data_IF_548726108886
#
_entry.id   IF_548726108886
#
_cell.length_a   1.000
_cell.length_b   1.000
_cell.length_c   1.000
_cell.angle_alpha   90.00
_cell.angle_beta   90.00
_cell.angle_gamma   90.00
#
_symmetry.space_group_name_H-M   'P 1'
#
loop_
_entity.id
_entity.type
_entity.pdbx_description
1 polymer ?
#
# COMPACT_ATOMS: atom_id res chain seq x y z
N UNK A 1 -2.88 17.62 -10.04
CA UNK A 1 -2.02 17.11 -9.22
C UNK A 1 -3.18 16.53 -7.78
N UNK A 2 -2.43 15.69 -7.62
CA UNK A 2 -2.90 14.53 -6.73
C UNK A 2 -1.97 13.41 -5.48
N UNK A 3 -2.68 13.10 -4.67
CA UNK A 3 -1.82 12.11 -4.14
C UNK A 3 -1.98 10.68 -5.41
N UNK A 4 -1.12 10.12 -5.15
CA UNK A 4 -0.72 8.53 -6.01
C UNK A 4 -0.33 7.95 -5.00
N UNK A 5 -0.53 6.91 -5.27
CA UNK A 5 -0.23 5.40 -4.33
C UNK A 5 0.29 4.55 -5.04
N UNK A 6 1.87 3.91 -5.02
CA UNK A 6 2.79 3.47 -5.72
C UNK A 6 2.74 2.23 -5.15
N UNK A 7 1.81 1.48 -4.89
CA UNK A 7 2.12 0.32 -3.76
C UNK A 7 2.68 -0.68 -4.68
N UNK A 8 1.74 -0.67 -6.02
CA UNK A 8 2.22 -1.73 -7.11
C UNK A 8 3.87 -1.79 -7.03
N UNK A 9 4.30 -0.84 -7.30
CA UNK A 9 5.48 -0.84 -7.44
C UNK A 9 6.74 -1.14 -6.17
N UNK A 10 6.37 -0.96 -5.11
CA UNK A 10 6.91 -1.64 -4.10
C UNK A 10 6.60 -3.05 -4.03
N UNK A 11 5.51 -3.33 -3.86
CA UNK A 11 5.50 -4.97 -4.33
C UNK A 11 6.11 -5.61 -5.38
N UNK A 12 6.40 -4.73 -5.80
CA UNK A 12 7.32 -5.57 -6.89
C UNK A 12 8.35 -5.61 -6.73
N UNK A 13 8.97 -4.25 -6.23
CA UNK A 13 10.39 -4.53 -5.66
C UNK A 13 10.76 -5.48 -4.24
N UNK A 14 9.54 -5.71 -4.07
CA UNK A 14 9.88 -6.89 -2.81
C UNK A 14 9.65 -8.00 -2.95
N UNK A 15 9.21 -8.41 -4.49
CA UNK A 15 9.04 -9.74 -5.42
C UNK A 15 7.68 -10.32 -4.35
N UNK A 16 6.66 -9.66 -4.00
CA UNK A 16 5.36 -10.08 -2.85
C UNK A 16 4.14 -9.65 -3.58
N UNK A 17 3.13 -10.34 -3.69
CA UNK A 17 2.03 -10.80 -3.99
C UNK A 17 0.50 -9.76 -3.51
N UNK A 18 0.20 -8.98 -3.83
CA UNK A 18 -1.21 -8.05 -3.18
C UNK A 18 -1.53 -8.98 -1.97
N UNK A 19 -2.15 -10.19 -2.13
CA UNK A 19 -2.52 -11.42 -1.77
C UNK A 19 -2.06 -11.34 -0.43
N UNK A 20 -0.49 -11.71 -0.45
CA UNK A 20 0.11 -11.97 0.81
C UNK A 20 0.79 -10.59 1.39
N UNK A 21 0.44 -9.43 0.84
CA UNK A 21 0.53 -8.69 1.64
C UNK A 21 -0.63 -7.69 2.60
N UNK A 22 -1.80 -8.24 1.88
CA UNK A 22 -3.18 -7.85 2.58
C UNK A 22 -3.26 -8.91 3.95
N UNK A 23 -2.87 -10.66 3.53
CA UNK A 23 -2.52 -11.27 4.41
C UNK A 23 -1.98 -11.12 6.08
N UNK A 24 -0.63 -10.59 5.24
CA UNK A 24 0.28 -10.08 6.57
C UNK A 24 0.14 -9.19 7.28
N UNK A 25 -0.70 -8.13 6.92
CA UNK A 25 -1.68 -6.70 7.72
C UNK A 25 -2.77 -7.05 7.91
N UNK A 26 -3.44 -8.08 7.38
CA UNK A 26 -4.42 -8.46 8.46
C UNK A 26 -6.12 -7.77 8.02
N UNK A 27 -5.69 -7.64 6.90
CA UNK A 27 -6.78 -6.83 5.63
C UNK A 27 -7.18 -7.20 4.50
N UNK A 28 -8.63 -7.68 4.02
CA UNK A 28 -9.05 -7.97 3.25
C UNK A 28 -8.19 -7.47 1.50
N UNK A 29 -8.29 -8.90 0.82
CA UNK A 29 -7.73 -8.15 -0.74
C UNK A 29 -8.55 -7.01 -1.04
N UNK A 30 -9.84 -7.19 -0.97
CA UNK A 30 -10.96 -6.05 -1.80
C UNK A 30 -10.22 -4.88 -1.16
N UNK A 31 -10.01 -4.30 -0.15
CA UNK A 31 -9.74 -3.66 0.78
C UNK A 31 -8.52 -2.97 0.63
N UNK A 32 -7.16 -3.77 0.12
CA UNK A 32 -5.87 -3.19 -0.81
C UNK A 32 -6.27 -2.81 -1.59
N UNK A 33 -6.88 -3.65 -2.67
CA UNK A 33 -7.08 -3.19 -3.89
C UNK A 33 -7.76 -1.83 -4.41
N UNK A 34 -8.69 -1.65 -3.34
CA UNK A 34 -9.07 -0.01 -3.45
C UNK A 34 -8.26 1.00 -3.37
N UNK A 35 -7.21 0.40 -2.21
CA UNK A 35 -5.90 1.11 -2.02
C UNK A 35 -4.97 1.40 -3.17
N UNK A 36 -4.94 0.38 -3.57
CA UNK A 36 -3.68 0.28 -4.83
C UNK A 36 -4.60 1.03 -5.89
N UNK A 37 -5.74 0.91 -6.09
CA UNK A 37 -6.23 1.81 -7.47
C UNK A 37 -6.51 2.85 -7.40
N UNK A 38 -5.64 3.65 -6.15
CA UNK A 38 -6.20 5.04 -6.19
C UNK A 38 -7.73 5.50 -5.73
N UNK A 39 -8.39 4.71 -5.69
CA UNK A 39 -10.09 4.90 -5.56
C UNK A 39 -10.50 4.74 -4.29
N UNK A 40 -9.78 5.04 -3.16
CA UNK A 40 -9.55 5.09 -1.92
C UNK A 40 -9.03 5.94 -1.64
N UNK A 41 -10.08 7.17 -0.47
CA UNK A 41 -10.09 8.64 -0.58
C UNK A 41 -9.51 8.78 0.95
N UNK A 42 -9.41 8.01 1.59
CA UNK A 42 -8.03 7.93 3.23
C UNK A 42 -7.35 6.53 2.99
N UNK A 43 -6.37 6.51 4.29
CA UNK A 43 -5.67 5.82 4.39
C UNK A 43 -5.51 5.71 5.84
N UNK A 44 -5.60 4.75 6.72
CA UNK A 44 -5.28 4.70 8.33
C UNK A 44 -3.85 4.94 8.45
N UNK A 45 -3.73 5.49 9.35
CA UNK A 45 -2.08 5.40 9.69
C UNK A 45 -1.55 4.35 10.56
N UNK A 46 -2.53 3.40 10.91
CA UNK A 46 -2.42 2.35 11.44
C UNK A 46 -1.87 1.51 10.04
N UNK A 47 -2.86 1.48 9.09
CA UNK A 47 -2.37 0.59 7.66
C UNK A 47 -1.15 0.68 6.81
N UNK A 48 -0.80 1.97 6.95
CA UNK A 48 0.21 2.91 6.29
C UNK A 48 1.59 1.80 7.29
N UNK A 49 1.36 2.41 8.64
CA UNK A 49 2.69 2.11 9.60
C UNK A 49 2.97 0.05 9.26
N UNK A 50 2.07 -0.48 9.26
CA UNK A 50 2.07 -1.74 9.16
C UNK A 50 2.23 -2.11 7.21
N UNK A 51 2.07 -1.39 6.37
CA UNK A 51 2.72 -1.75 4.78
C UNK A 51 4.09 -1.41 4.95
N UNK A 52 4.29 0.13 5.32
CA UNK A 52 5.90 0.37 5.63
C UNK A 52 6.75 -1.04 6.53
N UNK A 53 6.32 -1.63 7.61
CA UNK A 53 7.03 -2.34 8.46
C UNK A 53 7.48 -3.89 7.56
N UNK A 54 5.65 -3.78 7.27
CA UNK A 54 6.29 -5.20 6.25
C UNK A 54 7.07 -5.23 4.67
N UNK A 55 6.70 -4.06 3.88
CA UNK A 55 8.01 -4.23 3.25
C UNK A 55 9.07 -3.12 3.18
N UNK A 56 9.56 -2.78 4.25
CA UNK A 56 10.74 -2.39 4.67
C UNK A 56 11.06 -1.22 4.07
N UNK A 57 10.07 0.04 3.86
CA UNK A 57 9.65 1.00 3.24
C UNK A 57 9.65 2.30 4.12
N UNK A 58 9.31 3.39 3.46
CA UNK A 58 8.70 4.68 4.11
C UNK A 58 7.17 5.35 3.53
N UNK A 59 7.01 5.75 4.31
CA UNK A 59 5.34 6.06 3.72
C UNK A 59 5.68 6.90 1.80
N UNK A 60 7.14 7.95 1.83
CA UNK A 60 7.24 8.35 0.86
C UNK A 60 7.98 7.56 -0.49
N UNK A 61 8.05 6.37 -0.11
CA UNK A 61 8.30 5.21 -1.48
C UNK A 61 6.36 4.63 -1.74
N UNK A 62 5.80 4.82 -0.76
CA UNK A 62 4.40 4.19 -0.92
C UNK A 62 3.06 5.77 -1.80
N UNK A 63 3.40 6.96 -1.16
CA UNK A 63 2.49 7.74 -1.88
C UNK A 63 3.10 8.92 -2.21
N UNK A 64 3.39 9.87 -3.41
CA UNK A 64 3.61 10.85 -4.16
C UNK A 64 2.85 11.57 -4.66
N UNK A 65 3.06 12.62 -4.44
CA UNK A 65 2.57 13.95 -5.20
C UNK A 65 2.81 14.58 -6.54
N UNK A 66 1.96 13.84 -7.59
CA UNK A 66 2.27 14.82 -8.75
C UNK A 66 0.91 15.68 -9.27
#
# INVERSE_FOLDING_TARGET
>A
MSIIVNLDVMLAKRKMSSQELADKIGITQANLSILKTNKGKAIRFSTLDSICKILECTPGDILEYR
#
